data_IF_327405033346
#
_entry.id   IF_327405033346
#
_cell.length_a   1.000
_cell.length_b   1.000
_cell.length_c   1.000
_cell.angle_alpha   90.00
_cell.angle_beta   90.00
_cell.angle_gamma   90.00
#
_symmetry.space_group_name_H-M   'P 1'
#
loop_
_entity.id
_entity.type
_entity.pdbx_description
1 polymer ?
#
# COMPACT_ATOMS: atom_id res chain seq x y z
N UNK A 1 -26.09 -0.97 -11.76
CA UNK A 1 -25.43 0.02 -11.42
C UNK A 1 -23.90 -1.09 -11.77
N UNK A 2 -23.09 -0.10 -12.32
CA UNK A 2 -21.81 -1.39 -12.86
C UNK A 2 -21.08 -2.00 -11.54
N UNK A 3 -21.56 -1.45 -10.26
CA UNK A 3 -20.37 -1.58 -9.39
C UNK A 3 -21.60 -2.44 -7.82
N UNK A 4 -22.94 -2.76 -8.28
CA UNK A 4 -23.55 -3.79 -7.54
C UNK A 4 -23.14 -5.21 -6.79
N UNK A 5 -22.70 -5.05 -5.88
CA UNK A 5 -22.01 -6.03 -4.77
C UNK A 5 -21.02 -6.54 -5.48
N UNK A 6 -20.38 -5.31 -5.70
CA UNK A 6 -18.84 -5.45 -5.65
C UNK A 6 -18.02 -4.52 -4.59
N UNK A 7 -17.00 -4.42 -4.05
CA UNK A 7 -16.41 -3.52 -2.59
C UNK A 7 -16.87 -1.85 -3.39
N UNK A 8 -16.60 -1.51 -4.72
CA UNK A 8 -17.22 -0.58 -5.35
C UNK A 8 -18.77 0.14 -5.04
N UNK A 9 -19.44 -0.86 -4.75
CA UNK A 9 -20.54 -0.88 -3.87
C UNK A 9 -21.38 0.57 -3.55
N UNK A 10 -21.99 1.59 -3.87
CA UNK A 10 -22.66 2.70 -3.01
C UNK A 10 -22.84 2.44 -1.59
N UNK A 11 -22.89 1.43 -1.20
CA UNK A 11 -23.15 0.76 0.16
C UNK A 11 -21.70 0.10 0.88
N UNK A 12 -20.63 -0.17 0.45
CA UNK A 12 -19.55 -0.45 0.64
C UNK A 12 -18.81 0.45 1.58
N UNK A 13 -18.40 0.05 2.53
CA UNK A 13 -17.41 1.46 2.87
C UNK A 13 -16.02 1.59 2.48
N UNK A 14 -15.56 0.59 1.81
CA UNK A 14 -14.60 0.48 1.07
C UNK A 14 -14.26 1.06 -0.53
N UNK A 15 -15.28 1.39 -0.91
CA UNK A 15 -15.59 2.46 -2.40
C UNK A 15 -14.79 3.20 -2.62
N UNK A 16 -14.17 3.72 -3.79
CA UNK A 16 -13.06 4.56 -4.09
C UNK A 16 -11.77 4.25 -4.39
N UNK A 17 -11.67 2.45 -3.65
CA UNK A 17 -10.08 2.33 -3.37
C UNK A 17 -9.94 1.82 -5.19
N UNK A 18 -10.56 1.44 -5.85
CA UNK A 18 -10.06 1.11 -7.49
C UNK A 18 -9.51 2.00 -8.11
N UNK A 19 -10.40 3.27 -8.13
CA UNK A 19 -9.91 4.41 -8.74
C UNK A 19 -8.60 4.97 -8.25
N UNK A 20 -7.46 5.14 -7.65
CA UNK A 20 -6.45 5.16 -6.66
C UNK A 20 -5.46 4.08 -7.77
N UNK A 21 -6.16 3.15 -7.50
CA UNK A 21 -4.94 1.34 -8.62
C UNK A 21 -5.67 1.82 -9.98
N UNK A 22 -6.63 2.48 -9.95
CA UNK A 22 -6.73 2.64 -11.94
C UNK A 22 -5.63 3.61 -12.48
N UNK A 23 -5.95 4.80 -11.93
CA UNK A 23 -4.67 6.02 -11.82
C UNK A 23 -3.34 5.53 -12.08
N UNK A 24 -2.89 4.59 -10.87
CA UNK A 24 -1.85 3.91 -11.35
C UNK A 24 -1.65 3.03 -12.31
N UNK A 25 -2.54 2.54 -12.73
CA UNK A 25 -2.25 1.41 -13.71
C UNK A 25 -2.16 2.50 -14.71
N UNK A 26 -2.71 3.36 -15.49
CA UNK A 26 -3.05 4.29 -16.57
C UNK A 26 -0.87 4.98 -16.58
N UNK A 27 -1.17 5.37 -15.29
CA UNK A 27 0.59 5.87 -15.38
C UNK A 27 1.24 5.22 -15.57
N UNK A 28 1.42 3.61 -15.22
CA UNK A 28 2.64 2.62 -15.68
C UNK A 28 1.97 2.31 -17.21
N UNK A 29 1.02 2.26 -18.24
CA UNK A 29 0.98 2.03 -19.34
C UNK A 29 1.33 3.39 -20.02
N UNK A 30 1.11 4.45 -19.78
CA UNK A 30 1.92 5.91 -20.17
C UNK A 30 3.28 6.07 -19.93
N UNK A 31 3.61 5.40 -18.86
CA UNK A 31 5.66 5.73 -18.82
C UNK A 31 5.99 4.24 -19.63
N UNK A 32 5.39 3.42 -19.54
CA UNK A 32 5.66 1.88 -20.48
C UNK A 32 5.64 1.98 -21.75
N UNK A 33 4.49 2.37 -22.25
CA UNK A 33 4.48 2.45 -23.56
C UNK A 33 4.12 3.76 -24.23
N UNK A 34 3.52 4.69 -24.11
CA UNK A 34 3.57 5.91 -24.51
C UNK A 34 2.25 6.09 -25.20
N UNK A 35 1.08 5.32 -24.70
CA UNK A 35 -0.45 5.06 -25.26
C UNK A 35 -1.04 6.47 -24.91
N UNK A 36 -1.04 6.72 -26.27
CA UNK A 36 -1.68 8.21 -25.85
C UNK A 36 -3.14 8.26 -25.28
N UNK A 37 -4.11 7.42 -25.87
CA UNK A 37 -5.62 7.33 -24.99
C UNK A 37 -5.47 6.62 -23.56
N UNK A 38 -4.53 5.90 -23.24
CA UNK A 38 -4.43 6.05 -21.68
C UNK A 38 -4.35 7.47 -20.79
N UNK A 39 -3.37 8.14 -21.79
CA UNK A 39 -2.65 9.41 -21.20
C UNK A 39 -3.74 10.28 -21.24
N UNK A 40 -4.80 10.43 -22.30
CA UNK A 40 -5.99 11.22 -22.10
C UNK A 40 -6.94 10.86 -21.17
N UNK A 41 -7.13 9.35 -21.02
CA UNK A 41 -7.96 8.87 -19.93
C UNK A 41 -7.25 9.19 -18.36
N UNK A 42 -5.84 9.02 -18.37
CA UNK A 42 -5.58 9.81 -16.93
C UNK A 42 -5.69 11.30 -16.99
N UNK A 43 -5.60 11.64 -18.23
CA UNK A 43 -5.99 13.24 -17.40
C UNK A 43 -7.21 13.54 -16.98
N UNK A 44 -8.13 13.00 -17.91
CA UNK A 44 -9.58 13.16 -17.42
C UNK A 44 -10.27 12.36 -16.22
N UNK A 45 -9.59 11.72 -15.86
CA UNK A 45 -10.04 11.00 -14.40
C UNK A 45 -9.21 11.80 -13.47
N UNK A 46 -8.15 12.88 -13.62
CA UNK A 46 -7.26 13.09 -12.62
C UNK A 46 -8.37 14.76 -12.86
N UNK A 47 -8.75 15.27 -13.97
CA UNK A 47 -9.42 16.61 -13.99
C UNK A 47 -10.88 16.53 -13.58
N UNK A 48 -11.61 15.31 -13.58
CA UNK A 48 -12.77 14.81 -12.93
C UNK A 48 -13.03 14.94 -11.51
N UNK A 49 -11.57 14.22 -10.58
CA UNK A 49 -11.60 14.18 -9.10
C UNK A 49 -11.28 15.75 -8.42
N UNK A 50 -10.47 16.25 -9.51
CA UNK A 50 -9.59 17.84 -9.27
C UNK A 50 -11.56 18.50 -8.51
N UNK A 51 -12.40 18.63 -9.81
CA UNK A 51 -13.59 19.33 -9.54
C UNK A 51 -14.45 18.70 -8.03
N UNK A 52 -14.30 17.31 -7.85
CA UNK A 52 -14.66 16.59 -6.77
C UNK A 52 -14.07 17.17 -5.61
N UNK A 53 -12.85 17.13 -5.44
CA UNK A 53 -12.28 17.66 -3.74
C UNK A 53 -12.32 18.93 -4.22
N UNK A 54 -12.19 20.04 -5.24
CA UNK A 54 -12.52 21.49 -4.66
C UNK A 54 -13.97 21.42 -4.48
N UNK A 55 -14.90 20.51 -4.85
CA UNK A 55 -16.12 20.60 -4.07
C UNK A 55 -16.54 20.70 -2.97
N UNK A 56 -15.07 19.25 -2.06
CA UNK A 56 -15.60 19.07 -0.88
C UNK A 56 -14.52 19.61 0.15
N UNK A 57 -13.66 20.93 -0.72
CA UNK A 57 -13.08 21.52 0.44
C UNK A 57 -11.78 21.92 0.13
N UNK A 58 -11.23 20.88 -1.23
CA UNK A 58 -10.08 21.40 -1.56
C UNK A 58 -8.80 20.37 -1.25
N UNK A 59 -9.00 20.22 0.20
CA UNK A 59 -8.18 19.39 0.90
C UNK A 59 -8.49 17.85 1.01
N UNK A 60 -10.03 17.10 1.05
CA UNK A 60 -10.25 15.41 1.31
C UNK A 60 -10.83 15.74 0.14
N UNK A 61 -10.10 14.35 -0.41
CA UNK A 61 -11.29 13.21 -1.68
C UNK A 61 -11.32 11.74 -1.31
N UNK A 62 -12.16 11.45 -1.39
CA UNK A 62 -12.95 10.35 -1.20
C UNK A 62 -14.34 9.79 -1.87
N UNK A 63 -14.35 8.30 -1.78
CA UNK A 63 -15.86 8.17 -2.35
C UNK A 63 -16.61 7.77 -1.12
N UNK A 64 -16.71 8.60 0.31
CA UNK A 64 -17.25 8.34 1.77
C UNK A 64 -17.12 9.26 2.20
N UNK A 65 -18.20 9.81 3.66
CA UNK A 65 -17.62 10.66 3.97
C UNK A 65 -16.68 10.95 5.31
N UNK A 66 -16.47 12.07 5.69
CA UNK A 66 -14.91 11.74 6.72
C UNK A 66 -15.45 11.45 7.56
N UNK A 67 -16.39 11.25 8.25
CA UNK A 67 -17.33 10.78 9.00
C UNK A 67 -16.24 9.13 9.77
N UNK A 68 -16.22 8.65 8.85
CA UNK A 68 -15.50 7.41 8.81
C UNK A 68 -14.10 7.07 9.35
N UNK A 69 -13.45 8.34 9.10
CA UNK A 69 -12.15 8.85 10.15
C UNK A 69 -12.13 9.15 11.04
N UNK A 70 -13.43 9.56 11.65
CA UNK A 70 -13.97 10.50 12.80
C UNK A 70 -14.09 8.34 13.66
N UNK A 71 -14.64 7.38 12.97
CA UNK A 71 -14.81 6.48 13.76
C UNK A 71 -13.33 5.38 13.99
N UNK A 72 -12.48 5.09 12.76
CA UNK A 72 -10.95 5.06 12.97
C UNK A 72 -10.03 5.79 14.36
N UNK A 73 -10.77 6.62 14.19
CA UNK A 73 -9.43 7.89 15.35
C UNK A 73 -10.37 8.19 16.37
N UNK A 74 -11.57 7.10 16.41
CA UNK A 74 -12.43 7.20 18.31
C UNK A 74 -12.69 5.54 18.51
N UNK A 75 -11.63 4.84 17.84
CA UNK A 75 -11.61 3.24 17.79
C UNK A 75 -12.61 1.99 17.59
N UNK A 76 -13.71 2.76 16.96
CA UNK A 76 -14.91 2.21 16.01
C UNK A 76 -14.45 1.67 14.55
N UNK A 77 -15.76 0.47 14.86
CA UNK A 77 -15.28 -0.14 13.45
C UNK A 77 -15.79 0.22 12.41
N UNK A 78 -14.99 0.13 11.10
CA UNK A 78 -15.03 0.49 9.77
C UNK A 78 -14.20 0.11 8.92
N UNK A 79 -14.31 -0.12 7.79
CA UNK A 79 -13.62 -0.64 6.58
C UNK A 79 -12.61 0.15 5.99
N UNK A 80 -11.58 -0.11 6.75
CA UNK A 80 -10.20 0.48 6.07
C UNK A 80 -10.03 2.03 5.04
N UNK A 81 -10.46 3.03 6.05
CA UNK A 81 -10.59 4.36 5.45
C UNK A 81 -9.36 4.88 4.76
N UNK A 82 -7.96 4.76 5.96
CA UNK A 82 -6.84 4.91 5.50
C UNK A 82 -6.58 4.11 4.10
N UNK A 83 -6.66 3.22 4.26
CA UNK A 83 -6.16 2.25 3.14
C UNK A 83 -6.86 2.96 1.74
N UNK A 84 -7.83 3.15 1.76
CA UNK A 84 -8.81 3.66 0.52
C UNK A 84 -7.94 5.13 -0.22
N UNK A 85 -7.94 5.45 1.02
CA UNK A 85 -7.14 7.06 0.97
C UNK A 85 -5.61 7.03 0.39
N UNK A 86 -5.16 6.06 1.14
CA UNK A 86 -3.56 5.79 0.52
C UNK A 86 -3.80 5.21 -1.27
N UNK A 87 -4.50 4.59 -1.71
CA UNK A 87 -4.96 4.11 -2.92
C UNK A 87 -5.44 5.36 -4.29
N UNK A 88 -5.80 6.56 -3.54
CA UNK A 88 -6.08 7.39 -4.50
C UNK A 88 -4.78 8.09 -4.02
N UNK A 89 -4.39 8.47 -3.02
CA UNK A 89 -3.00 9.10 -2.72
C UNK A 89 -1.91 8.55 -3.47
N UNK A 90 -1.14 7.35 -3.84
CA UNK A 90 -0.50 6.48 -4.76
C UNK A 90 -1.18 7.29 -5.75
N UNK A 91 -2.22 6.99 -6.36
CA UNK A 91 -2.56 7.15 -7.93
C UNK A 91 -2.36 8.23 -8.12
N UNK A 92 -2.63 9.48 -7.65
CA UNK A 92 -2.08 10.75 -7.83
C UNK A 92 -1.33 11.00 -7.78
N UNK A 93 0.08 10.17 -7.09
CA UNK A 93 1.44 10.56 -7.07
C UNK A 93 2.08 10.09 -7.90
N UNK A 94 1.63 8.88 -8.49
CA UNK A 94 2.01 7.88 -10.08
C UNK A 94 1.36 8.56 -11.15
N UNK A 95 0.37 9.61 -11.12
CA UNK A 95 0.50 10.16 -12.81
C UNK A 95 1.00 11.29 -12.38
N UNK A 96 1.19 12.23 -11.72
CA UNK A 96 2.55 13.06 -11.56
C UNK A 96 3.87 12.55 -11.65
N UNK A 97 4.72 11.37 -11.21
CA UNK A 97 6.18 11.35 -11.27
C UNK A 97 5.99 10.33 -12.89
N UNK A 98 4.94 9.53 -13.53
CA UNK A 98 5.05 8.99 -14.16
C UNK A 98 4.18 9.55 -15.59
N UNK A 99 2.80 10.33 -15.11
CA UNK A 99 2.30 10.82 -16.48
C UNK A 99 2.21 12.05 -16.52
N UNK A 100 3.27 12.66 -16.00
CA UNK A 100 3.35 14.29 -15.55
C UNK A 100 2.19 15.40 -14.75
N UNK A 101 1.17 14.84 -14.89
CA UNK A 101 0.09 15.70 -14.22
C UNK A 101 0.64 16.94 -12.62
N UNK A 102 0.81 17.65 -13.29
CA UNK A 102 0.87 19.07 -12.42
C UNK A 102 0.09 18.84 -11.17
N UNK A 103 -1.74 19.08 -11.77
CA UNK A 103 -2.86 18.68 -11.22
C UNK A 103 -2.46 17.61 -9.78
N UNK A 104 -2.64 16.58 -10.44
CA UNK A 104 -2.09 15.47 -9.26
C UNK A 104 -1.31 15.31 -8.24
N UNK A 105 -0.12 16.20 -8.76
CA UNK A 105 0.63 17.29 -7.53
C UNK A 105 -0.23 18.23 -6.53
N UNK A 106 -0.84 18.76 -6.84
CA UNK A 106 -1.26 19.67 -6.35
C UNK A 106 -2.23 18.80 -5.46
N UNK A 107 -3.49 18.17 -6.16
CA UNK A 107 -4.45 17.13 -5.44
C UNK A 107 -3.83 16.80 -4.16
N UNK A 108 -2.63 15.74 -4.29
CA UNK A 108 -2.00 14.81 -3.68
C UNK A 108 -1.35 15.81 -2.40
N UNK A 109 -0.93 16.86 -2.57
CA UNK A 109 -0.13 17.51 -1.20
C UNK A 109 -1.39 18.37 -0.57
N UNK A 110 -2.39 18.72 -1.09
CA UNK A 110 -3.90 19.15 -0.49
C UNK A 110 -4.30 18.06 0.40
N UNK A 111 -4.14 16.88 0.03
CA UNK A 111 -4.73 15.50 0.87
C UNK A 111 -3.96 15.70 2.34
N UNK A 112 -2.48 15.26 1.63
CA UNK A 112 -1.18 15.49 2.56
C UNK A 112 -1.62 16.51 4.02
N UNK A 113 -1.81 17.58 3.35
CA UNK A 113 -2.02 19.22 4.67
C UNK A 113 -3.38 18.61 5.06
N UNK A 114 -4.39 17.63 4.22
CA UNK A 114 -5.56 17.88 5.37
C UNK A 114 -5.25 16.33 6.07
N UNK A 115 -4.73 15.21 6.00
CA UNK A 115 -4.53 14.55 7.08
C UNK A 115 -3.46 14.48 7.58
N UNK A 116 -2.64 15.50 7.30
CA UNK A 116 -1.70 16.09 8.44
C UNK A 116 -2.28 16.50 9.95
N UNK A 117 -3.28 17.84 9.27
CA UNK A 117 -3.80 18.78 9.97
C UNK A 117 -5.13 17.74 11.04
N UNK A 118 -5.52 17.00 9.94
CA UNK A 118 -6.53 15.97 11.40
C UNK A 118 -5.74 14.87 12.37
N UNK A 119 -4.31 14.55 11.57
CA UNK A 119 -3.96 13.17 12.84
C UNK A 119 -3.53 14.23 13.81
N UNK A 120 -2.64 15.30 13.18
CA UNK A 120 -2.00 16.49 14.11
C UNK A 120 -2.98 16.64 15.68
N UNK A 121 -3.99 17.00 15.07
CA UNK A 121 -5.62 17.17 16.21
C UNK A 121 -5.79 15.91 16.85
N UNK A 122 -5.94 14.67 16.08
CA UNK A 122 -6.43 13.89 17.03
C UNK A 122 -5.16 13.43 18.10
N UNK A 123 -3.56 13.31 18.01
CA UNK A 123 -2.54 13.57 18.65
C UNK A 123 -2.58 14.43 19.79
N UNK A 124 -2.58 15.65 19.34
CA UNK A 124 -2.69 16.62 20.21
C UNK A 124 -3.83 16.58 21.73
N UNK A 125 -5.18 15.87 21.02
CA UNK A 125 -6.08 15.62 22.26
C UNK A 125 -6.06 14.63 22.64
N UNK A 126 -5.28 13.29 22.22
CA UNK A 126 -6.01 11.88 22.43
C UNK A 126 -4.51 11.49 22.84
N UNK A 127 -3.38 11.77 22.55
CA UNK A 127 -2.00 11.51 22.69
C UNK A 127 -1.57 10.05 21.30
N UNK A 128 -0.48 9.96 21.40
CA UNK A 128 0.43 9.36 19.92
C UNK A 128 -0.20 7.83 20.36
N UNK A 129 -0.35 7.07 21.65
CA UNK A 129 -0.47 5.97 22.13
C UNK A 129 -2.02 5.72 21.67
N UNK A 130 -3.05 7.23 21.67
CA UNK A 130 -4.07 6.31 21.08
C UNK A 130 -4.22 6.63 19.67
N UNK A 131 -3.38 7.62 18.60
CA UNK A 131 -3.09 7.50 17.48
C UNK A 131 -2.86 5.86 17.17
N UNK A 132 -1.49 5.68 17.57
CA UNK A 132 -1.16 4.13 17.31
C UNK A 132 -2.39 2.93 17.51
N UNK A 133 -3.00 2.94 18.40
CA UNK A 133 -4.01 1.75 18.34
C UNK A 133 -5.25 2.01 17.41
N UNK A 134 -5.20 3.52 16.54
CA UNK A 134 -6.22 3.62 15.56
C UNK A 134 -5.63 2.69 14.44
N UNK A 135 -4.21 2.46 14.83
CA UNK A 135 -3.55 1.86 13.24
C UNK A 135 -3.71 -0.13 13.51
N UNK A 136 -4.74 -0.29 14.17
CA UNK A 136 -5.03 -1.67 14.45
C UNK A 136 -5.85 -1.72 13.07
N UNK A 137 -6.76 -0.68 12.74
CA UNK A 137 -7.51 -0.96 11.56
C UNK A 137 -6.37 -0.50 10.38
N UNK A 138 -6.06 -1.32 9.63
CA UNK A 138 -6.09 -1.11 8.01
C UNK A 138 -5.84 0.11 6.97
N UNK A 139 -4.44 0.50 7.39
CA UNK A 139 -4.49 1.96 6.32
C UNK A 139 -3.33 1.32 5.40
N UNK A 140 -3.18 0.11 4.99
CA UNK A 140 -2.55 0.41 3.94
C UNK A 140 -1.16 1.07 3.68
N UNK A 141 -0.72 1.61 3.23
CA UNK A 141 0.95 2.16 2.76
C UNK A 141 0.49 3.74 2.63
N UNK A 142 0.65 4.30 3.77
CA UNK A 142 0.02 6.07 4.10
C UNK A 142 1.80 6.38 4.18
N UNK A 143 2.69 5.09 4.99
CA UNK A 143 3.69 6.31 5.11
C UNK A 143 4.47 5.84 3.93
N UNK A 144 4.31 4.65 3.10
CA UNK A 144 5.00 4.88 1.33
C UNK A 144 4.49 5.95 0.65
N UNK A 145 3.50 6.17 0.43
CA UNK A 145 2.96 7.11 -0.86
C UNK A 145 3.57 8.71 0.48
N UNK A 146 3.41 8.90 1.45
CA UNK A 146 3.63 10.35 2.65
C UNK A 146 5.26 10.16 2.28
N UNK A 147 6.36 9.52 2.30
CA UNK A 147 7.86 9.01 2.13
C UNK A 147 8.10 10.26 1.16
N UNK A 148 7.26 9.61 -0.14
CA UNK A 148 7.85 9.73 -1.57
C UNK A 148 7.23 10.88 -1.75
N UNK A 149 6.42 11.87 -1.13
CA UNK A 149 5.83 13.04 -1.42
C UNK A 149 6.54 13.75 -1.11
N UNK A 150 7.34 13.30 0.02
CA UNK A 150 8.17 14.19 0.94
C UNK A 150 9.53 14.11 0.03
N UNK A 151 10.02 13.18 -0.46
CA UNK A 151 11.13 13.19 -1.14
C UNK A 151 11.25 14.39 -2.22
N UNK A 152 9.74 14.41 -3.27
CA UNK A 152 9.77 15.10 -4.53
C UNK A 152 9.39 16.81 -3.87
N UNK A 153 8.69 16.79 -2.65
CA UNK A 153 8.45 18.28 -2.29
C UNK A 153 9.44 18.82 -0.89
N UNK A 154 10.15 18.14 -0.49
CA UNK A 154 10.92 18.08 0.85
C UNK A 154 10.11 19.18 1.38
N UNK A 155 9.10 19.01 1.73
CA UNK A 155 7.97 19.74 2.92
C UNK A 155 7.76 18.69 4.12
N UNK A 156 8.56 19.05 5.19
CA UNK A 156 8.99 18.33 6.60
C UNK A 156 7.01 18.02 6.81
N UNK A 157 6.33 18.49 7.14
CA UNK A 157 5.13 17.87 7.28
C UNK A 157 4.74 16.57 7.07
N UNK A 158 4.94 16.33 5.43
CA UNK A 158 5.00 14.60 4.54
C UNK A 158 5.42 13.94 5.53
N UNK A 159 6.44 14.42 5.89
CA UNK A 159 7.82 13.46 6.80
C UNK A 159 6.80 13.25 8.03
N UNK A 160 6.98 13.94 8.90
CA UNK A 160 5.83 14.05 10.13
C UNK A 160 4.73 13.02 10.00
N UNK A 161 3.89 13.53 9.07
CA UNK A 161 2.42 12.77 8.79
C UNK A 161 3.39 10.88 8.38
N UNK A 162 4.10 11.08 7.37
CA UNK A 162 4.73 9.55 7.25
C UNK A 162 4.71 9.17 8.46
N UNK A 163 5.57 9.39 9.47
CA UNK A 163 6.60 9.08 10.98
C UNK A 163 5.27 8.38 11.89
N UNK A 164 4.11 9.41 11.71
CA UNK A 164 2.65 8.87 12.68
C UNK A 164 2.17 7.71 11.73
N UNK A 165 2.69 7.12 10.77
CA UNK A 165 1.82 5.98 9.88
C UNK A 165 2.69 4.69 10.36
N UNK A 166 4.30 5.24 10.98
CA UNK A 166 4.86 3.90 11.02
C UNK A 166 4.86 3.43 12.66
N UNK A 167 3.71 2.28 12.86
CA UNK A 167 3.43 1.38 13.68
C UNK A 167 4.61 0.89 14.57
N UNK A 168 4.86 1.37 15.72
CA UNK A 168 6.02 1.22 16.52
C UNK A 168 6.04 -0.36 16.99
N UNK A 169 5.04 -1.24 17.21
CA UNK A 169 4.69 -2.17 17.70
C UNK A 169 5.58 -3.42 16.65
N UNK A 170 5.33 -2.94 15.55
CA UNK A 170 5.52 -3.63 14.05
C UNK A 170 6.88 -3.63 13.89
N UNK A 171 7.00 -2.40 13.79
CA UNK A 171 8.83 -2.36 13.05
C UNK A 171 10.01 -2.33 13.98
N UNK A 172 9.50 -2.05 15.33
CA UNK A 172 10.45 -2.43 16.47
C UNK A 172 10.98 -3.75 16.60
N UNK A 173 9.76 -4.79 16.61
CA UNK A 173 9.94 -6.35 16.15
C UNK A 173 10.55 -6.45 15.15
N UNK A 174 10.68 -6.13 13.90
CA UNK A 174 11.48 -6.43 13.01
C UNK A 174 12.83 -5.87 12.73
N UNK A 175 13.18 -5.09 13.37
CA UNK A 175 14.42 -4.15 13.87
C UNK A 175 15.61 -5.06 14.54
N UNK A 176 14.34 -5.32 15.28
CA UNK A 176 15.52 -6.68 16.52
C UNK A 176 15.37 -7.77 15.73
N UNK A 177 15.15 -8.04 14.85
CA UNK A 177 14.92 -9.85 13.91
C UNK A 177 13.87 -10.36 14.48
N UNK A 178 12.78 -10.16 15.05
CA UNK A 178 12.05 -11.06 15.72
C UNK A 178 10.64 -11.23 15.21
N UNK A 179 10.02 -12.39 15.13
CA UNK A 179 9.22 -12.33 13.98
C UNK A 179 7.58 -12.15 14.14
N UNK A 180 7.14 -11.43 13.95
CA UNK A 180 5.59 -10.91 13.98
C UNK A 180 4.40 -10.86 13.45
N UNK A 181 4.75 -12.09 12.31
CA UNK A 181 3.92 -11.96 11.04
C UNK A 181 2.71 -13.36 11.54
N UNK A 182 3.23 -14.21 12.33
CA UNK A 182 1.78 -15.54 12.19
C UNK A 182 0.49 -14.52 13.19
N UNK A 183 -0.60 -15.34 12.03
CA UNK A 183 -1.45 -14.66 12.23
C UNK A 183 -2.16 -13.39 11.96
N UNK A 184 -1.19 -12.51 11.83
CA UNK A 184 -1.63 -11.18 10.96
C UNK A 184 -1.90 -11.23 9.48
N UNK A 185 -2.63 -10.42 9.08
CA UNK A 185 -3.42 -10.18 8.12
C UNK A 185 -1.62 -9.54 7.28
N UNK A 186 -1.77 -10.41 6.01
CA UNK A 186 -0.51 -10.36 5.33
C UNK A 186 0.05 -9.19 4.34
N UNK A 187 -1.25 -9.14 3.63
CA UNK A 187 -1.28 -7.88 2.82
C UNK A 187 -1.41 -6.12 3.49
N UNK A 188 -1.82 -6.19 4.53
CA UNK A 188 -1.69 -4.84 5.48
C UNK A 188 -0.41 -4.86 5.81
N UNK A 189 -0.13 -5.87 6.73
CA UNK A 189 1.45 -5.61 6.87
C UNK A 189 2.99 -5.19 6.11
N UNK A 190 2.53 -6.04 5.08
CA UNK A 190 3.40 -5.97 3.80
C UNK A 190 3.42 -4.75 3.16
N UNK A 191 2.22 -3.77 3.20
CA UNK A 191 2.39 -2.41 2.71
C UNK A 191 3.32 -1.44 3.53
N UNK A 192 3.45 -1.40 4.78
CA UNK A 192 3.75 -1.04 5.81
C UNK A 192 5.17 -1.04 6.05
N UNK A 193 5.55 -2.11 5.27
CA UNK A 193 7.44 -2.63 5.12
C UNK A 193 7.63 -2.56 3.60
N UNK A 194 6.86 -1.88 2.80
CA UNK A 194 7.23 -0.88 1.60
C UNK A 194 7.32 0.55 1.99
N UNK A 195 6.60 1.07 3.12
CA UNK A 195 6.90 2.36 3.27
C UNK A 195 7.94 2.40 4.37
N UNK A 196 8.46 1.31 5.07
CA UNK A 196 9.87 1.20 5.80
C UNK A 196 10.79 1.56 4.76
N UNK A 197 10.86 0.43 3.58
CA UNK A 197 11.46 1.48 2.26
C UNK A 197 11.51 2.56 1.99
N UNK A 198 10.66 2.99 2.06
CA UNK A 198 10.18 4.86 1.35
C UNK A 198 11.20 5.09 2.92
N UNK A 199 10.80 5.16 3.96
CA UNK A 199 11.93 5.93 5.21
C UNK A 199 13.10 5.87 5.17
N UNK A 200 13.80 4.35 4.57
CA UNK A 200 15.21 4.33 4.12
C UNK A 200 15.55 5.81 3.07
N UNK A 201 14.68 5.23 1.73
CA UNK A 201 14.92 6.17 0.89
C UNK A 201 14.81 7.50 0.77
N UNK A 202 13.92 7.94 1.61
CA UNK A 202 13.91 9.01 2.17
C UNK A 202 14.34 9.61 3.13
N UNK A 203 15.17 9.52 4.04
CA UNK A 203 15.53 10.05 5.29
C UNK A 203 17.17 9.41 6.03
N UNK A 204 17.32 8.00 4.99
CA UNK A 204 18.48 7.30 5.27
C UNK A 204 18.46 6.16 6.96
N UNK A 205 17.34 6.10 7.26
CA UNK A 205 17.54 5.76 8.67
C UNK A 205 17.79 4.09 8.27
N UNK A 206 18.98 3.82 9.07
CA UNK A 206 19.47 2.43 9.02
C UNK A 206 18.39 1.34 9.35
N UNK A 207 17.75 2.01 10.60
CA UNK A 207 16.40 0.94 11.32
C UNK A 207 15.83 0.24 9.92
N UNK A 208 15.47 1.46 9.34
CA UNK A 208 14.40 0.60 8.04
C UNK A 208 15.09 0.10 7.04
N UNK A 209 16.40 0.14 6.86
CA UNK A 209 16.69 -0.85 5.92
C UNK A 209 17.09 -2.42 7.03
N UNK A 210 17.20 -2.27 8.17
CA UNK A 210 16.91 -3.37 9.11
C UNK A 210 16.10 -3.61 8.96
N UNK A 211 14.72 -3.26 9.31
CA UNK A 211 13.12 -3.52 9.46
C UNK A 211 12.86 -4.60 8.26
N UNK A 212 13.11 -3.38 7.19
CA UNK A 212 13.31 -4.68 5.55
C UNK A 212 13.62 -5.89 5.52
N UNK A 213 15.46 -5.80 5.40
CA UNK A 213 15.96 -7.20 5.60
C UNK A 213 15.52 -8.27 6.21
N UNK A 214 15.40 -7.66 7.28
CA UNK A 214 14.76 -8.93 8.26
C UNK A 214 13.27 -9.30 8.13
N UNK A 215 12.72 -8.79 7.75
CA UNK A 215 11.27 -8.97 7.28
C UNK A 215 11.35 -10.00 6.18
N UNK A 216 11.79 -9.77 4.71
CA UNK A 216 12.33 -10.43 4.15
C UNK A 216 12.63 -11.86 4.19
N UNK A 217 13.87 -11.73 5.12
CA UNK A 217 14.48 -13.41 5.70
C UNK A 217 13.30 -14.22 6.42
N UNK A 218 12.65 -13.31 7.55
CA UNK A 218 11.61 -14.24 8.23
C UNK A 218 10.28 -14.75 7.07
N UNK A 219 10.08 -13.63 5.68
CA UNK A 219 8.75 -13.96 4.95
C UNK A 219 9.37 -15.32 4.41
N UNK A 220 10.47 -15.06 3.76
CA UNK A 220 11.21 -15.97 3.21
C UNK A 220 11.64 -17.38 3.77
N UNK A 221 11.85 -17.34 4.74
CA UNK A 221 12.14 -18.74 5.58
C UNK A 221 11.12 -18.95 5.88
N UNK A 222 10.60 -18.78 6.21
CA UNK A 222 9.07 -18.81 7.85
C UNK A 222 7.54 -19.03 6.91
N UNK A 223 7.44 -18.43 6.11
CA UNK A 223 6.14 -18.32 5.56
C UNK A 223 5.86 -18.28 3.63
N UNK A 224 6.91 -18.37 2.98
CA UNK A 224 6.87 -19.06 1.62
C UNK A 224 6.82 -20.29 1.15
N UNK A 225 5.84 -20.17 -0.09
CA UNK A 225 5.60 -21.13 -0.71
C UNK A 225 6.80 -21.38 -2.13
N UNK A 226 6.85 -22.41 -2.83
CA UNK A 226 7.74 -22.82 -3.66
C UNK A 226 7.98 -21.76 -4.79
N UNK A 227 6.57 -21.13 -5.34
CA UNK A 227 5.95 -20.01 -5.99
C UNK A 227 6.50 -18.58 -5.94
N UNK A 228 7.43 -18.38 -4.71
CA UNK A 228 7.06 -17.08 -3.84
C UNK A 228 6.65 -16.49 -3.52
N UNK A 229 5.20 -16.92 -3.62
CA UNK A 229 3.96 -16.67 -3.00
C UNK A 229 4.08 -16.86 -1.19
N UNK A 230 2.76 -16.22 -0.32
CA UNK A 230 2.81 -15.93 0.94
C UNK A 230 1.17 -16.17 1.45
N UNK A 231 1.43 -16.43 2.66
CA UNK A 231 -0.39 -16.43 3.25
C UNK A 231 -1.31 -17.79 2.62
N UNK A 232 -2.24 -17.70 2.99
CA UNK A 232 -2.91 -18.56 2.96
C UNK A 232 -4.90 -17.54 3.97
N UNK A 233 -5.63 -17.79 2.98
CA UNK A 233 -6.75 -16.86 3.34
C UNK A 233 -6.59 -15.53 3.92
N UNK A 234 -5.49 -14.78 3.20
CA UNK A 234 -4.89 -13.42 3.53
C UNK A 234 -4.28 -12.95 4.70
N UNK A 235 -3.57 -14.69 5.39
CA UNK A 235 -3.27 -14.64 6.63
C UNK A 235 -2.09 -15.36 6.72
N UNK A 236 -1.00 -14.97 7.08
CA UNK A 236 0.08 -15.49 7.51
C UNK A 236 -0.29 -16.70 8.48
N UNK A 237 0.42 -17.80 8.39
CA UNK A 237 -0.28 -18.82 9.16
C UNK A 237 0.93 -19.20 10.04
N UNK A 238 0.41 -20.68 10.48
CA UNK A 238 1.96 -21.24 11.78
C UNK A 238 3.09 -21.51 10.79
N UNK A 239 4.47 -20.74 11.49
CA UNK A 239 5.99 -20.45 10.36
C UNK A 239 6.00 -21.99 10.26
N UNK A 240 6.55 -21.90 8.97
CA UNK A 240 7.14 -23.47 8.86
C UNK A 240 6.39 -24.60 8.33
N UNK A 241 4.91 -24.26 8.32
CA UNK A 241 3.87 -25.18 7.94
C UNK A 241 3.05 -24.81 6.96
N UNK A 242 3.75 -24.10 6.08
CA UNK A 242 2.93 -23.63 4.69
C UNK A 242 2.61 -24.45 3.95
N UNK A 243 2.79 -25.68 3.80
CA UNK A 243 2.60 -27.47 3.28
C UNK A 243 1.06 -27.40 3.38
N UNK A 244 0.76 -27.26 4.60
CA UNK A 244 -0.64 -27.60 5.48
C UNK A 244 -1.53 -26.99 4.52
N UNK A 245 -1.56 -25.55 4.03
CA UNK A 245 -2.09 -25.15 3.30
C UNK A 245 -2.29 -25.33 2.06
N UNK A 246 -1.84 -26.59 1.74
CA UNK A 246 -1.83 -26.67 0.48
C UNK A 246 -2.08 -28.63 -0.12
N UNK A 247 -1.82 -29.30 1.38
CA UNK A 247 -2.02 -30.94 1.38
C UNK A 247 -3.63 -31.04 1.17
N UNK A 248 -4.66 -30.36 0.43
CA UNK A 248 -5.71 -30.29 0.36
C UNK A 248 -6.26 -29.59 -0.88
N UNK A 249 -6.95 -30.02 -2.18
CA UNK A 249 -7.36 -29.18 -2.96
C UNK A 249 -8.14 -27.84 -2.50
N UNK A 250 -9.39 -28.54 -1.28
CA UNK A 250 -9.78 -27.55 -0.97
C UNK A 250 -9.60 -26.35 0.00
N UNK A 251 -8.71 -26.42 0.49
CA UNK A 251 -7.20 -25.54 1.12
C UNK A 251 -6.94 -25.00 0.16
N UNK A 252 -6.27 -25.43 -0.80
CA UNK A 252 -5.51 -24.51 -1.51
C UNK A 252 -5.69 -23.48 -2.68
N UNK A 253 -7.61 -23.56 -2.96
CA UNK A 253 -8.04 -22.35 -3.73
C UNK A 253 -8.14 -20.77 -2.82
N UNK A 254 -7.74 -20.93 -1.78
CA UNK A 254 -7.63 -19.14 -1.67
C UNK A 254 -5.74 -18.80 -0.48
N UNK A 255 -4.99 -19.46 -1.31
CA UNK A 255 -3.17 -19.39 -1.26
C UNK A 255 -2.87 -18.22 -2.09
N UNK A 256 -1.78 -17.32 -1.68
CA UNK A 256 -1.03 -16.54 -2.28
C UNK A 256 -1.65 -15.71 -2.88
N UNK A 257 -2.66 -14.38 -2.22
CA UNK A 257 -3.06 -13.20 -2.32
C UNK A 257 -2.08 -12.72 -3.60
N UNK A 258 -2.76 -11.94 -4.58
CA UNK A 258 -2.07 -11.47 -5.54
C UNK A 258 -0.79 -10.25 -5.15
N UNK A 259 -2.30 -9.28 -4.17
CA UNK A 259 -1.60 -8.22 -3.48
C UNK A 259 -0.25 -8.29 -2.79
N UNK A 260 -0.28 -9.25 -2.31
CA UNK A 260 1.58 -9.92 -1.51
C UNK A 260 2.20 -9.72 -1.99
N UNK A 261 1.96 -11.02 -3.21
CA UNK A 261 2.91 -10.91 -4.43
C UNK A 261 3.62 -9.46 -4.79
N UNK A 262 2.62 -8.56 -5.18
CA UNK A 262 3.17 -6.97 -5.57
C UNK A 262 3.50 -6.73 -4.27
N UNK A 263 3.15 -6.51 -3.30
CA UNK A 263 4.10 -6.23 -2.52
C UNK A 263 5.17 -6.01 -1.74
N UNK A 264 5.51 -7.47 -1.67
CA UNK A 264 6.89 -8.31 -1.99
C UNK A 264 7.89 -7.88 -3.12
N UNK A 265 7.71 -8.02 -4.47
CA UNK A 265 8.25 -7.75 -5.59
C UNK A 265 9.17 -6.14 -4.88
N UNK A 266 7.98 -5.16 -4.47
CA UNK A 266 8.42 -3.61 -4.33
C UNK A 266 9.64 -3.91 -3.45
N UNK A 267 9.64 -4.65 -2.55
CA UNK A 267 10.43 -4.86 -0.97
C UNK A 267 11.58 -5.72 -1.71
N UNK A 268 11.71 -7.04 -2.72
CA UNK A 268 12.79 -7.22 -3.20
C UNK A 268 13.57 -6.57 -3.83
N UNK A 269 13.09 -5.34 -4.99
CA UNK A 269 13.52 -4.54 -5.40
C UNK A 269 14.18 -3.18 -4.91
N UNK A 270 13.63 -2.86 -3.67
CA UNK A 270 14.22 -1.97 -2.48
C UNK A 270 15.59 -2.60 -2.03
N UNK A 271 15.53 -3.48 -1.73
CA UNK A 271 16.76 -4.83 -0.94
C UNK A 271 18.06 -5.10 -2.44
N UNK A 272 17.81 -5.30 -3.48
CA UNK A 272 18.70 -5.52 -4.39
C UNK A 272 19.11 -3.97 -4.77
N UNK A 273 18.14 -3.00 -4.87
CA UNK A 273 18.66 -1.83 -5.22
C UNK A 273 20.27 -0.85 -4.29
N UNK A 274 19.48 -1.42 -2.58
CA UNK A 274 20.87 -0.99 -2.00
C UNK A 274 21.62 -2.01 -1.30
N UNK A 275 22.18 -2.76 -2.04
CA UNK A 275 22.47 -4.10 -1.58
C UNK A 275 23.47 -4.73 -2.80
N UNK A 276 22.66 -4.88 -3.88
CA UNK A 276 23.51 -5.29 -5.42
C UNK A 276 23.04 -7.31 -5.19
N UNK A 277 22.95 -7.42 -4.39
CA UNK A 277 22.59 -8.93 -3.68
C UNK A 277 21.77 -9.86 -4.41
N UNK A 278 22.45 -10.73 -5.23
CA UNK A 278 21.59 -11.29 -6.54
C UNK A 278 20.51 -11.99 -5.88
N UNK A 279 20.72 -12.48 -5.03
CA UNK A 279 19.67 -13.38 -4.26
C UNK A 279 17.73 -12.46 -4.07
N UNK A 280 18.06 -11.30 -4.41
CA UNK A 280 16.15 -10.99 -4.11
C UNK A 280 16.26 -10.45 -5.28
N UNK A 281 17.16 -10.54 -6.42
CA UNK A 281 16.40 -10.72 -8.02
C UNK A 281 16.40 -11.84 -8.05
N UNK A 282 17.04 -13.25 -7.52
CA UNK A 282 16.52 -14.72 -8.02
C UNK A 282 14.86 -14.43 -7.21
N UNK A 283 14.75 -14.02 -5.93
CA UNK A 283 13.39 -14.12 -5.40
C UNK A 283 12.35 -13.72 -6.52
N UNK A 284 12.61 -12.38 -6.89
CA UNK A 284 11.88 -11.46 -7.64
C UNK A 284 11.53 -12.00 -8.83
N UNK A 285 12.05 -12.71 -9.99
CA UNK A 285 11.93 -13.46 -10.82
C UNK A 285 11.26 -14.74 -10.65
N UNK A 286 11.19 -15.40 -9.66
CA UNK A 286 10.53 -16.37 -9.07
C UNK A 286 9.16 -16.17 -8.77
N UNK A 287 8.47 -14.90 -7.66
CA UNK A 287 7.47 -14.49 -7.64
C UNK A 287 7.06 -13.77 -8.85
N UNK A 288 7.52 -13.10 -9.58
CA UNK A 288 6.55 -12.76 -10.58
C UNK A 288 6.33 -13.86 -11.47
N UNK A 289 6.87 -14.65 -12.04
CA UNK A 289 6.51 -15.46 -12.91
C UNK A 289 5.68 -16.44 -12.93
N UNK A 290 5.90 -16.87 -11.03
CA UNK A 290 4.76 -18.42 -11.18
C UNK A 290 3.60 -16.91 -10.09
N UNK A 291 3.93 -16.22 -9.43
CA UNK A 291 2.99 -15.29 -8.57
C UNK A 291 2.07 -14.69 -9.56
N UNK A 292 2.73 -13.47 -10.06
CA UNK A 292 2.15 -12.75 -11.04
C UNK A 292 1.54 -13.03 -12.60
N UNK A 293 2.61 -13.53 -13.31
CA UNK A 293 2.17 -14.00 -14.60
C UNK A 293 1.29 -15.33 -14.74
N UNK A 294 1.87 -16.15 -13.40
CA UNK A 294 0.99 -17.40 -13.55
C UNK A 294 -0.32 -17.37 -12.86
N UNK A 295 -1.23 -16.22 -12.84
CA UNK A 295 -2.47 -15.85 -12.38
C UNK A 295 -3.09 -14.97 -13.79
N UNK A 296 -2.47 -14.41 -14.56
CA UNK A 296 -2.40 -13.77 -15.44
C UNK A 296 -3.32 -14.75 -16.47
N UNK A 297 -4.51 -14.17 -16.75
CA UNK A 297 -5.53 -15.14 -18.13
C UNK A 297 -5.05 -14.16 -19.49
N UNK A 298 -4.33 -15.18 -19.88
CA UNK A 298 -3.77 -15.06 -21.47
C UNK A 298 -4.94 -15.30 -22.02
N UNK A 299 -4.87 -14.14 -22.77
CA UNK A 299 -5.84 -14.47 -24.28
C UNK A 299 -5.40 -15.54 -25.02
N UNK A 300 -6.18 -16.36 -25.43
CA UNK A 300 -6.39 -17.67 -26.67
C UNK A 300 -5.58 -17.34 -27.50
N UNK A 301 -5.19 -16.13 -27.93
CA UNK A 301 -4.45 -15.87 -29.29
C UNK A 301 -3.08 -15.58 -28.49
N UNK A 302 -2.55 -15.84 -27.07
CA UNK A 302 -1.02 -15.82 -27.02
C UNK A 302 -0.17 -17.29 -26.60
#
# INVERSE_FOLDING_TARGET
LPYTGSWEDPGCELRGHFVGHYLSALSYLVLGTGDGAAGERLELMVSELAKVQARLGGGYLSAFPAEHFDRVEQLKGVWAPYYVIHKIMLGLLDAHVMGGSTQALTMVTAMADYFHARTSKVIAEKGLAHWERSLETEFGGMNEVLYRLYRLTLQEQHRELAAWFDKPRWWKALVAGVDPLSYHHANTHLAQVVGFAERFNAVADPDAKTAVQNFFNILTTNYSFATGGSNSKEFWQTPQMMAEAVLQPEHSLETHEICTQYNVLKIARALFMWTGDVRYSDFYERALLNGILGVSRLTADQ
#
